data_IF_344644413847
#
_entry.id   IF_344644413847
#
_cell.length_a   1.000
_cell.length_b   1.000
_cell.length_c   1.000
_cell.angle_alpha   90.00
_cell.angle_beta   90.00
_cell.angle_gamma   90.00
#
_symmetry.space_group_name_H-M   'P 1'
#
loop_
_entity.id
_entity.type
_entity.pdbx_description
1 polymer ?
#
# COMPACT_ATOMS: atom_id res chain seq x y z
N UNK A 1 22.55 9.11 -67.51
CA UNK A 1 22.52 9.00 -65.56
C UNK A 1 21.64 8.99 -64.70
N UNK A 2 20.66 10.47 -65.27
CA UNK A 2 19.82 11.28 -64.16
C UNK A 2 18.51 10.26 -64.06
N UNK A 3 18.07 9.77 -65.13
CA UNK A 3 16.67 8.57 -64.76
C UNK A 3 16.51 7.95 -63.98
N UNK A 4 17.95 6.78 -63.20
CA UNK A 4 18.13 6.00 -62.41
C UNK A 4 18.10 7.02 -61.10
N UNK A 5 18.64 8.04 -61.01
CA UNK A 5 18.79 9.06 -59.80
C UNK A 5 18.04 9.76 -59.86
N UNK A 6 16.84 9.84 -60.41
CA UNK A 6 15.33 10.23 -59.95
C UNK A 6 14.61 9.37 -59.67
N UNK A 7 14.38 8.44 -60.03
CA UNK A 7 13.79 7.22 -59.47
C UNK A 7 14.46 6.50 -58.19
N UNK A 8 15.54 6.94 -57.80
CA UNK A 8 16.16 6.48 -56.78
C UNK A 8 15.55 7.93 -55.42
N UNK A 9 15.76 8.84 -55.71
CA UNK A 9 15.01 9.61 -54.78
C UNK A 9 13.77 9.69 -54.71
N UNK A 10 12.96 9.35 -55.57
CA UNK A 10 11.74 8.97 -55.01
C UNK A 10 11.21 8.33 -54.30
N UNK A 11 12.19 6.89 -54.90
CA UNK A 11 11.84 5.71 -53.66
C UNK A 11 11.88 6.02 -52.31
N UNK A 12 13.63 6.33 -52.19
CA UNK A 12 13.71 7.17 -50.42
C UNK A 12 13.52 8.01 -50.56
N UNK A 13 12.51 8.74 -50.98
CA UNK A 13 11.30 9.65 -49.95
C UNK A 13 9.97 8.93 -49.64
N UNK A 14 9.94 7.93 -50.19
CA UNK A 14 8.75 6.90 -49.75
C UNK A 14 9.06 6.40 -49.05
N UNK A 15 10.19 5.62 -48.79
CA UNK A 15 10.45 4.79 -47.82
C UNK A 15 10.93 5.69 -46.46
N UNK A 16 11.43 6.86 -46.62
CA UNK A 16 11.49 7.55 -45.57
C UNK A 16 10.38 8.29 -44.81
N UNK A 17 8.95 8.20 -45.60
CA UNK A 17 7.32 8.55 -45.59
C UNK A 17 7.43 7.44 -44.43
N UNK A 18 7.50 6.40 -44.85
CA UNK A 18 7.08 5.28 -44.17
C UNK A 18 7.59 5.27 -42.70
N UNK A 19 8.59 4.83 -42.88
CA UNK A 19 9.58 5.12 -41.63
C UNK A 19 9.40 6.16 -40.56
N UNK A 20 9.20 7.37 -41.15
CA UNK A 20 8.57 8.44 -40.38
C UNK A 20 7.01 7.71 -39.39
N UNK A 21 6.93 7.58 -40.52
CA UNK A 21 5.30 7.13 -39.86
C UNK A 21 4.95 6.28 -38.68
N UNK A 22 5.94 5.52 -39.43
CA UNK A 22 6.37 4.26 -37.95
C UNK A 22 7.02 4.54 -36.66
N UNK A 23 8.27 5.42 -36.63
CA UNK A 23 8.43 6.29 -35.74
C UNK A 23 7.49 6.83 -35.14
N UNK A 24 6.54 7.84 -35.69
CA UNK A 24 4.91 8.37 -34.72
C UNK A 24 4.71 7.90 -34.35
N UNK A 25 4.27 6.45 -34.76
CA UNK A 25 3.51 5.63 -34.42
C UNK A 25 3.87 5.15 -32.88
N UNK A 26 5.52 4.55 -33.03
CA UNK A 26 5.95 3.56 -32.00
C UNK A 26 5.36 4.97 -30.38
N UNK A 27 5.97 6.46 -31.56
CA UNK A 27 6.29 7.59 -30.01
C UNK A 27 4.82 7.68 -29.39
N UNK A 28 3.29 7.43 -30.37
CA UNK A 28 2.34 7.80 -29.84
C UNK A 28 1.94 6.70 -29.05
N UNK A 29 2.40 4.80 -29.05
CA UNK A 29 2.19 4.27 -28.46
C UNK A 29 2.19 4.00 -27.06
N UNK A 30 4.20 4.82 -26.88
CA UNK A 30 4.74 4.53 -25.77
C UNK A 30 4.10 5.87 -24.80
N UNK A 31 3.14 7.00 -25.52
CA UNK A 31 2.49 8.15 -24.66
C UNK A 31 1.23 7.42 -24.28
N UNK A 32 0.79 6.63 -24.78
CA UNK A 32 -0.31 6.06 -24.51
C UNK A 32 -0.25 5.11 -23.17
N UNK A 33 0.83 4.11 -23.29
CA UNK A 33 1.24 3.20 -21.84
C UNK A 33 1.78 4.02 -20.91
N UNK A 34 2.60 5.42 -21.09
CA UNK A 34 2.96 6.35 -19.81
C UNK A 34 1.67 6.68 -19.44
N UNK A 35 0.48 7.92 -20.31
CA UNK A 35 -0.48 7.53 -19.80
C UNK A 35 -1.61 6.77 -18.82
N UNK A 36 -1.64 5.30 -19.40
CA UNK A 36 -1.95 4.33 -18.65
C UNK A 36 -1.01 3.85 -17.12
N UNK A 37 -0.28 3.77 -17.30
CA UNK A 37 0.91 3.78 -15.96
C UNK A 37 0.44 4.79 -15.23
N UNK A 38 0.58 6.10 -15.37
CA UNK A 38 -0.06 7.54 -14.82
C UNK A 38 -1.27 6.88 -13.72
N UNK A 39 -2.11 6.60 -14.92
CA UNK A 39 -3.62 6.51 -14.01
C UNK A 39 -3.59 5.00 -13.22
N UNK A 40 -3.03 4.13 -13.69
CA UNK A 40 -3.00 3.16 -12.66
C UNK A 40 -2.28 3.10 -11.34
N UNK A 41 -1.25 4.03 -11.52
CA UNK A 41 -0.50 4.63 -10.08
C UNK A 41 -1.35 4.97 -9.40
N UNK A 42 -2.24 6.54 -9.54
CA UNK A 42 -2.49 7.15 -9.18
C UNK A 42 -4.49 6.40 -8.39
N UNK A 43 -4.89 5.78 -9.47
CA UNK A 43 -5.80 4.74 -8.39
C UNK A 43 -5.46 4.04 -7.46
N UNK A 44 -4.36 3.16 -7.75
CA UNK A 44 -3.72 2.39 -6.54
C UNK A 44 -3.06 2.96 -5.44
N UNK A 45 -2.71 3.88 -5.45
CA UNK A 45 -2.05 4.89 -4.34
C UNK A 45 -3.32 5.52 -3.60
N UNK A 46 -4.63 5.97 -4.32
CA UNK A 46 -5.71 6.10 -3.66
C UNK A 46 -6.40 5.13 -2.83
N UNK A 47 -6.49 3.76 -3.34
CA UNK A 47 -6.88 2.50 -2.48
C UNK A 47 -6.16 2.61 -1.35
N UNK A 48 -4.79 2.31 -1.66
CA UNK A 48 -3.81 2.34 -0.85
C UNK A 48 -4.00 3.07 0.64
N UNK A 49 -3.93 3.99 0.32
CA UNK A 49 -4.39 5.54 1.57
C UNK A 49 -4.88 5.60 2.12
N UNK A 50 -6.76 4.95 1.46
CA UNK A 50 -7.99 4.72 1.80
C UNK A 50 -7.93 3.54 2.92
N UNK A 51 -7.48 2.38 2.28
CA UNK A 51 -7.30 1.35 3.26
C UNK A 51 -6.39 1.95 4.63
N UNK A 52 -5.37 2.53 4.00
CA UNK A 52 -4.37 2.59 5.47
C UNK A 52 -5.25 3.22 6.49
N UNK A 53 -5.93 4.79 6.09
CA UNK A 53 -6.76 5.40 6.95
C UNK A 53 -7.83 4.64 7.47
N UNK A 54 -8.43 3.93 6.63
CA UNK A 54 -9.91 3.02 7.50
C UNK A 54 -9.09 1.99 8.44
N UNK A 55 -8.15 1.22 8.65
CA UNK A 55 -7.34 0.21 8.89
C UNK A 55 -7.31 1.00 10.63
N UNK A 56 -6.15 2.44 10.43
CA UNK A 56 -5.83 3.41 11.18
C UNK A 56 -7.00 3.56 12.30
N UNK A 57 -8.25 3.94 12.05
CA UNK A 57 -9.17 3.92 12.30
C UNK A 57 -9.92 3.18 13.05
N UNK A 58 -10.21 2.44 12.61
CA UNK A 58 -10.47 0.91 13.04
C UNK A 58 -9.91 0.67 13.98
N UNK A 59 -8.60 0.43 14.16
CA UNK A 59 -7.50 0.22 15.55
C UNK A 59 -7.76 1.70 16.59
N UNK A 60 -7.58 2.49 16.32
CA UNK A 60 -7.80 3.55 17.44
C UNK A 60 -9.33 3.58 17.78
N UNK A 61 -10.34 2.89 17.36
CA UNK A 61 -11.72 2.52 17.99
C UNK A 61 -11.71 1.28 18.90
N UNK A 62 -11.14 0.14 18.35
CA UNK A 62 -10.67 -1.05 18.75
C UNK A 62 -10.21 -0.94 20.32
N UNK A 63 -9.39 0.31 20.46
CA UNK A 63 -8.34 0.22 21.81
C UNK A 63 -9.65 0.85 22.89
N UNK A 64 -10.35 1.44 22.70
CA UNK A 64 -11.44 1.68 23.82
C UNK A 64 -12.66 0.75 24.14
N UNK A 65 -12.75 -0.34 22.64
CA UNK A 65 -14.13 -1.24 23.19
C UNK A 65 -13.26 -2.66 23.36
N UNK A 66 -12.09 -2.29 24.26
CA UNK A 66 -11.84 -4.24 24.56
C UNK A 66 -13.05 -4.74 25.33
N UNK A 67 -13.09 -6.31 25.29
CA UNK A 67 -13.51 -7.13 26.10
C UNK A 67 -12.69 -7.34 27.34
N UNK A 68 -14.17 -7.65 28.75
CA UNK A 68 -13.11 -8.10 29.97
C UNK A 68 -12.36 -9.63 29.93
N UNK A 69 -13.38 -10.36 28.94
CA UNK A 69 -13.43 -11.79 29.31
C UNK A 69 -11.65 -11.81 28.71
N UNK A 70 -11.20 -13.01 29.52
CA UNK A 70 -9.86 -13.45 28.86
C UNK A 70 -9.44 -14.32 27.61
N UNK A 71 -10.69 -14.82 27.48
CA UNK A 71 -10.82 -15.48 26.04
C UNK A 71 -10.90 -15.13 25.06
N UNK A 72 -11.59 -13.70 25.00
CA UNK A 72 -12.34 -12.94 23.94
C UNK A 72 -10.71 -11.92 23.76
N UNK A 73 -10.08 -12.09 24.41
CA UNK A 73 -8.77 -11.04 24.31
C UNK A 73 -7.76 -11.69 23.98
N UNK A 74 -7.59 -13.52 23.83
CA UNK A 74 -6.61 -14.10 23.20
C UNK A 74 -6.83 -14.56 21.96
N UNK A 75 -8.61 -14.61 21.50
CA UNK A 75 -9.34 -14.77 20.24
C UNK A 75 -8.88 -13.40 19.60
N UNK A 76 -8.68 -12.13 20.05
CA UNK A 76 -8.63 -11.28 19.13
C UNK A 76 -6.99 -10.68 19.18
N UNK A 77 -5.80 -11.41 19.77
CA UNK A 77 -4.51 -11.39 20.02
C UNK A 77 -4.01 -12.46 18.82
N UNK A 78 -5.12 -13.39 18.57
CA UNK A 78 -4.86 -14.20 17.34
C UNK A 78 -5.37 -13.74 16.26
N UNK A 79 -6.53 -13.02 16.15
CA UNK A 79 -7.03 -12.47 14.88
C UNK A 79 -5.57 -10.93 14.40
N UNK A 80 -5.24 -10.49 15.43
CA UNK A 80 -4.10 -9.42 14.64
C UNK A 80 -2.90 -9.86 14.34
N UNK A 81 -2.59 -10.92 15.42
CA UNK A 81 -1.67 -12.23 14.47
C UNK A 81 -1.85 -12.70 12.98
N UNK A 82 -3.05 -13.14 12.94
CA UNK A 82 -3.13 -13.58 11.22
C UNK A 82 -3.38 -12.33 10.30
N UNK A 83 -3.81 -10.63 10.94
CA UNK A 83 -3.73 -9.66 10.18
C UNK A 83 -2.64 -8.91 9.55
N UNK A 84 -1.61 -9.02 10.43
CA UNK A 84 -0.30 -9.23 10.83
C UNK A 84 0.68 -9.57 9.60
N UNK A 85 -0.17 -11.25 9.77
CA UNK A 85 0.80 -12.36 8.47
C UNK A 85 -0.24 -12.38 7.24
N UNK A 86 -1.28 -11.96 7.12
CA UNK A 86 -1.88 -12.18 5.91
C UNK A 86 -2.01 -10.99 5.29
N UNK A 87 -3.10 -10.29 5.76
CA UNK A 87 -3.83 -8.80 5.24
C UNK A 87 -2.53 -7.48 5.06
N UNK A 88 -1.51 -7.50 6.18
CA UNK A 88 -0.47 -6.38 5.80
C UNK A 88 0.38 -6.92 5.34
N UNK A 89 1.01 -7.98 5.09
CA UNK A 89 1.72 -8.10 4.12
C UNK A 89 1.71 -8.25 2.34
N UNK A 90 0.15 -8.23 1.99
CA UNK A 90 -0.32 -8.13 1.26
C UNK A 90 -0.21 -6.85 0.76
N UNK A 91 -0.47 -6.03 1.72
CA UNK A 91 -1.08 -4.15 1.59
C UNK A 91 0.84 -3.87 1.64
N UNK A 92 1.79 -4.52 1.56
CA UNK A 92 2.99 -3.89 1.92
C UNK A 92 3.53 -4.37 0.48
N UNK A 93 3.13 -5.60 0.28
CA UNK A 93 3.62 -5.74 -1.60
C UNK A 93 2.65 -4.80 -2.32
N UNK A 94 1.58 -4.44 -2.21
CA UNK A 94 0.75 -3.52 -3.13
C UNK A 94 1.53 -2.14 -3.25
N UNK A 95 2.22 -1.85 -2.04
CA UNK A 95 3.28 -0.36 -1.78
C UNK A 95 4.44 -0.93 -2.23
N UNK A 96 4.90 -1.56 -2.68
CA UNK A 96 6.22 -2.26 -3.10
C UNK A 96 6.06 -2.35 -5.00
N UNK A 97 5.17 -2.24 -5.91
CA UNK A 97 4.60 -2.52 -6.92
C UNK A 97 4.05 -0.94 -7.27
N UNK A 98 3.69 -0.44 -6.32
CA UNK A 98 3.64 1.48 -6.94
C UNK A 98 4.96 2.18 -6.89
N UNK A 99 6.24 1.45 -6.30
CA UNK A 99 7.34 2.05 -6.38
C UNK A 99 7.89 1.40 -7.87
N UNK A 100 7.49 0.40 -8.35
CA UNK A 100 7.73 -0.46 -9.52
C UNK A 100 7.08 0.14 -10.87
N UNK A 101 5.87 0.62 -10.49
CA UNK A 101 5.42 1.23 -11.41
C UNK A 101 5.70 3.26 -11.58
N UNK A 102 6.07 4.05 -10.50
CA UNK A 102 6.89 5.23 -10.78
C UNK A 102 7.73 4.70 -11.33
N UNK A 103 8.95 3.76 -11.27
CA UNK A 103 10.06 3.51 -11.56
C UNK A 103 9.92 3.78 -13.53
N UNK A 104 8.94 2.66 -13.21
CA UNK A 104 8.23 2.71 -15.15
C UNK A 104 7.92 3.95 -15.85
N UNK A 105 7.02 4.25 -15.05
CA UNK A 105 7.12 5.83 -15.41
C UNK A 105 7.96 6.88 -15.77
N UNK A 106 8.67 7.17 -14.76
CA UNK A 106 10.30 7.85 -14.99
C UNK A 106 11.06 7.08 -15.99
N UNK A 107 11.07 6.13 -16.39
CA UNK A 107 12.23 5.49 -17.58
C UNK A 107 11.52 5.71 -18.55
N UNK A 108 10.20 4.96 -18.91
CA UNK A 108 8.66 6.12 -20.24
C UNK A 108 9.45 7.30 -20.62
N UNK A 109 9.39 8.45 -19.42
CA UNK A 109 9.15 9.75 -19.16
C UNK A 109 10.86 10.02 -19.57
N UNK A 110 11.59 9.27 -19.48
CA UNK A 110 13.74 9.84 -19.73
C UNK A 110 13.49 9.24 -21.26
N UNK A 111 13.04 8.08 -21.66
CA UNK A 111 12.67 7.93 -23.05
C UNK A 111 12.03 8.66 -24.44
N UNK A 112 10.79 9.05 -23.42
CA UNK A 112 9.95 9.67 -24.42
C UNK A 112 10.79 11.52 -24.16
N UNK A 113 11.62 11.82 -23.42
CA UNK A 113 11.98 13.30 -23.26
C UNK A 113 10.94 14.19 -22.65
N UNK A 114 10.26 13.57 -22.30
CA UNK A 114 8.51 14.03 -22.01
C UNK A 114 9.08 14.96 -20.16
N UNK A 115 8.19 15.74 -19.89
CA UNK A 115 8.66 16.50 -18.22
C UNK A 115 8.55 15.40 -17.48
N UNK A 116 9.49 15.46 -16.51
CA UNK A 116 9.29 14.52 -15.21
C UNK A 116 7.91 14.52 -14.45
N UNK A 117 6.94 13.33 -14.53
CA UNK A 117 5.93 13.03 -14.07
C UNK A 117 5.65 13.88 -12.52
N UNK A 118 4.87 14.63 -11.95
CA UNK A 118 4.90 15.27 -10.89
C UNK A 118 2.97 15.58 -10.40
N UNK A 119 3.04 14.39 -9.00
CA UNK A 119 1.95 14.15 -9.07
C UNK A 119 0.73 15.59 -8.63
N UNK A 120 -0.24 15.96 -9.03
CA UNK A 120 -0.82 16.86 -9.09
C UNK A 120 -1.83 17.55 -7.54
N UNK A 121 -1.68 16.48 -7.17
CA UNK A 121 -2.36 16.40 -5.51
C UNK A 121 -1.19 15.57 -4.83
N UNK A 122 -1.28 16.61 -3.30
CA UNK A 122 -0.21 16.02 -2.18
C UNK A 122 -0.26 14.72 -1.60
N UNK A 123 -1.51 13.91 -1.93
CA UNK A 123 -1.65 13.17 -1.14
C UNK A 123 -1.17 11.97 -2.45
N UNK A 124 -1.09 12.07 -3.52
CA UNK A 124 -0.84 11.06 -3.99
C UNK A 124 0.65 11.25 -4.43
N UNK A 125 2.01 11.55 -3.44
CA UNK A 125 2.83 11.52 -3.65
C UNK A 125 3.39 10.47 -2.17
N UNK A 126 5.16 9.75 -2.69
CA UNK A 126 4.91 8.90 -1.69
C UNK A 126 5.30 8.97 -0.34
N UNK A 127 5.67 10.84 -0.08
CA UNK A 127 5.69 10.88 1.28
C UNK A 127 4.46 11.15 2.11
N UNK A 128 3.46 10.98 1.53
CA UNK A 128 2.02 11.20 1.81
C UNK A 128 1.58 9.92 2.83
N UNK A 129 2.25 8.48 1.75
CA UNK A 129 2.06 7.13 1.74
C UNK A 129 2.93 6.99 3.04
N UNK A 130 4.01 7.05 3.34
CA UNK A 130 5.08 6.68 3.90
C UNK A 130 4.33 7.20 5.64
N UNK A 131 4.17 8.20 5.74
CA UNK A 131 3.49 9.44 7.11
C UNK A 131 2.53 8.22 7.57
N UNK A 132 0.98 7.57 6.33
CA UNK A 132 0.19 7.20 6.56
C UNK A 132 0.97 5.71 6.73
N UNK A 133 1.59 5.08 6.70
CA UNK A 133 2.24 3.85 7.07
C UNK A 133 2.64 4.00 8.54
N UNK A 134 3.39 4.81 8.74
CA UNK A 134 4.08 5.22 10.40
C UNK A 134 2.86 5.41 10.79
N UNK A 135 2.15 6.19 11.08
CA UNK A 135 0.84 6.58 11.74
C UNK A 135 -0.15 5.17 11.66
N UNK A 136 0.06 4.13 11.05
CA UNK A 136 -1.05 2.94 10.92
C UNK A 136 0.08 2.42 11.93
N UNK A 137 0.92 2.00 12.01
CA UNK A 137 2.22 1.54 12.92
C UNK A 137 2.08 1.54 14.01
N UNK A 138 2.34 3.68 14.42
CA UNK A 138 1.68 3.59 15.75
C UNK A 138 0.67 3.74 16.64
N UNK A 139 -0.55 3.13 15.67
CA UNK A 139 -2.25 3.19 16.04
C UNK A 139 -1.87 1.70 16.03
N UNK A 140 -1.42 0.14 15.37
CA UNK A 140 -1.23 -0.88 15.82
C UNK A 140 -0.32 -0.93 16.69
N UNK A 141 0.86 -0.34 17.41
CA UNK A 141 1.54 -0.59 18.61
C UNK A 141 0.62 -0.20 19.49
N UNK A 142 0.28 0.90 19.80
CA UNK A 142 -1.19 1.37 20.60
C UNK A 142 -2.01 0.41 21.48
N UNK A 143 -2.49 -0.22 20.09
CA UNK A 143 -3.68 -1.37 20.28
C UNK A 143 -3.13 -2.98 20.68
N UNK A 144 -1.92 -3.31 20.10
CA UNK A 144 -0.86 -4.29 20.30
C UNK A 144 -0.60 -3.84 22.53
N UNK A 145 -0.40 -3.37 22.68
CA UNK A 145 0.03 -2.26 24.08
C UNK A 145 -1.53 -2.78 24.87
N UNK A 146 -2.36 -1.96 24.58
CA UNK A 146 -3.91 -2.07 25.14
C UNK A 146 -4.23 -3.52 25.38
N UNK A 147 -4.19 -4.18 24.32
CA UNK A 147 -4.73 -5.63 24.62
C UNK A 147 -3.65 -6.81 25.30
N UNK A 148 -2.30 -6.22 25.39
CA UNK A 148 -1.28 -7.04 26.62
C UNK A 148 -1.62 -6.70 27.76
N UNK A 149 -1.79 -5.49 28.22
CA UNK A 149 -2.40 -5.06 29.37
C UNK A 149 -3.82 -5.70 29.58
N UNK A 150 -4.69 -5.39 28.75
CA UNK A 150 -5.90 -5.83 29.11
C UNK A 150 -5.59 -7.22 29.69
N UNK A 151 -4.85 -8.31 29.05
CA UNK A 151 -4.77 -9.54 28.87
C UNK A 151 -4.67 -9.90 30.03
N UNK A 152 -2.93 -9.08 30.75
CA UNK A 152 -2.37 -9.53 32.33
C UNK A 152 -3.13 -9.09 33.11
N UNK A 153 -4.29 -7.90 33.00
CA UNK A 153 -4.87 -7.55 34.27
C UNK A 153 -5.99 -8.74 34.40
N UNK A 154 -6.90 -9.98 33.15
CA UNK A 154 -7.58 -9.88 33.56
C UNK A 154 -6.81 -11.59 34.01
N UNK A 155 -5.59 -11.89 33.52
CA UNK A 155 -4.98 -13.08 34.21
C UNK A 155 -4.82 -13.00 35.68
N UNK A 156 -4.00 -11.49 36.33
CA UNK A 156 -4.21 -11.42 37.60
C UNK A 156 -5.71 -11.10 38.58
N UNK A 157 -6.26 -10.54 37.61
CA UNK A 157 -7.59 -10.71 38.82
C UNK A 157 -7.82 -12.25 38.35
N UNK A 158 -8.22 -12.89 37.69
CA UNK A 158 -8.51 -14.23 37.95
C UNK A 158 -7.83 -15.29 39.01
N UNK A 159 -6.40 -14.77 39.21
CA UNK A 159 -5.74 -15.21 40.58
C UNK A 159 -5.86 -15.16 41.53
N UNK A 160 -6.27 -13.29 42.06
CA UNK A 160 -6.64 -12.93 43.12
C UNK A 160 -7.81 -13.83 43.71
N UNK A 161 -8.92 -13.91 42.16
CA UNK A 161 -10.16 -14.72 42.85
C UNK A 161 -9.98 -16.06 43.14
N UNK A 162 -9.33 -16.85 42.00
CA UNK A 162 -8.52 -18.04 43.16
C UNK A 162 -8.02 -18.23 44.47
N UNK A 163 -7.37 -17.37 45.02
CA UNK A 163 -6.84 -16.64 46.26
C UNK A 163 -7.93 -16.97 47.22
N UNK A 164 -8.51 -15.21 46.93
CA UNK A 164 -9.26 -15.22 47.68
C UNK A 164 -10.69 -16.40 48.03
N UNK A 165 -10.92 -17.22 47.43
CA UNK A 165 -11.62 -18.20 46.91
C UNK A 165 -11.31 -19.69 48.00
N UNK A 166 -10.15 -19.66 48.36
CA UNK A 166 -8.89 -20.46 48.61
C UNK A 166 -9.07 -20.08 50.29
N UNK A 167 -8.95 -19.05 50.50
CA UNK A 167 -9.04 -18.36 51.58
C UNK A 167 -10.13 -18.24 52.49
N UNK A 168 -11.45 -18.10 51.55
CA UNK A 168 -12.77 -18.47 52.53
C UNK A 168 -12.88 -19.57 52.63
N UNK A 169 -12.30 -20.47 52.11
CA UNK A 169 -12.90 -21.83 52.07
C UNK A 169 -11.97 -22.67 53.16
N UNK A 170 -10.77 -21.90 53.73
CA UNK A 170 -9.97 -22.51 54.89
C UNK A 170 -10.33 -22.18 56.30
N UNK A 171 -10.90 -20.51 56.10
CA UNK A 171 -11.51 -20.21 57.57
C UNK A 171 -13.06 -20.51 57.83
N UNK A 172 -13.54 -21.80 56.85
CA UNK A 172 -14.78 -22.21 57.21
C UNK A 172 -14.97 -23.86 57.71
N UNK A 173 -13.61 -24.00 58.36
CA UNK A 173 -13.03 -25.25 59.13
C UNK A 173 -12.60 -24.81 60.62
#
# INVERSE_FOLDING_TARGET
MTYVSSLYHVLNKKRNQDLNAHRVGKTINQTIDLSSKIQQYEASIQALLKWIRDKTNYFKNSINRLPPSTKELSQLINQFTQYRRGEKAQKSEEGARLEEILFKIDLLTKELRARPYMPTKADLQLTTLEKAWEALGQSEHAYELALRDAYNRGIRDHIRTQIDSAMISKDSI
#
